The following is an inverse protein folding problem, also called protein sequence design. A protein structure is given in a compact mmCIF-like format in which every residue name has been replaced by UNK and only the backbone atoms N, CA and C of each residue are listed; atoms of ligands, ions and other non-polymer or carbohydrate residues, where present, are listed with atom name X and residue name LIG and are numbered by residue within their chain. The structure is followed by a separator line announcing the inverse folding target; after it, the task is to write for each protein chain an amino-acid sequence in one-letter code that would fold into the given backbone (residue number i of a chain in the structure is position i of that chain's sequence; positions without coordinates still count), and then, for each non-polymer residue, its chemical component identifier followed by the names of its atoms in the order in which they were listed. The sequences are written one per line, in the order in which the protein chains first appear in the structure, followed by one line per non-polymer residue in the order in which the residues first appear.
data_IF_072692543122
#
_entry.id   IF_072692543122
#
_cell.length_a   1.000
_cell.length_b   1.000
_cell.length_c   1.000
_cell.angle_alpha   90.00
_cell.angle_beta   90.00
_cell.angle_gamma   90.00
#
_symmetry.space_group_name_H-M   'P 1'
#
loop_
_entity.id
_entity.type
_entity.pdbx_description
1 polymer ?
#
# COMPACT_ATOMS: atom_id res chain seq x y z
N UNK A 1 55.26 2.51 -18.50
CA UNK A 1 54.55 1.78 -17.45
C UNK A 1 55.40 0.62 -18.01
N UNK A 2 56.08 0.16 -16.52
CA UNK A 2 56.73 -0.85 -16.32
C UNK A 2 56.13 -2.27 -16.97
N UNK A 3 56.44 -3.23 -17.60
CA UNK A 3 56.19 -4.72 -17.90
C UNK A 3 55.70 -5.78 -16.95
N UNK A 4 56.24 -5.36 -15.47
CA UNK A 4 56.02 -5.97 -14.34
C UNK A 4 55.00 -5.06 -13.52
N UNK A 5 54.59 -3.88 -13.81
CA UNK A 5 53.31 -3.41 -13.54
C UNK A 5 52.32 -3.54 -14.21
N UNK A 6 51.86 -3.61 -15.50
CA UNK A 6 50.89 -4.21 -16.74
C UNK A 6 51.25 -5.65 -15.85
N UNK A 7 51.56 -6.79 -15.96
CA UNK A 7 51.42 -8.22 -15.51
C UNK A 7 50.90 -7.86 -13.94
N UNK A 8 50.83 -7.35 -12.99
CA UNK A 8 50.56 -7.16 -11.00
C UNK A 8 49.07 -6.91 -11.92
N UNK A 9 48.81 -5.47 -12.53
CA UNK A 9 47.34 -5.09 -13.00
C UNK A 9 46.99 -5.89 -13.60
N UNK A 10 46.64 -6.56 -14.40
CA UNK A 10 46.05 -8.14 -14.92
C UNK A 10 45.72 -8.99 -13.96
N UNK A 11 47.00 -9.78 -13.29
CA UNK A 11 46.27 -10.73 -12.66
C UNK A 11 45.36 -9.67 -11.15
N UNK A 12 44.95 -8.85 -10.94
CA UNK A 12 44.49 -8.02 -9.75
C UNK A 12 43.12 -7.65 -10.55
N UNK A 13 42.74 -7.58 -12.04
CA UNK A 13 41.41 -7.54 -12.18
C UNK A 13 40.73 -8.93 -12.98
N UNK A 14 41.64 -9.72 -13.40
CA UNK A 14 41.46 -11.35 -12.91
C UNK A 14 40.81 -12.02 -11.65
N UNK A 15 41.65 -11.58 -11.08
CA UNK A 15 40.45 -11.82 -9.65
C UNK A 15 39.48 -10.96 -9.52
N UNK A 16 39.85 -9.73 -9.16
CA UNK A 16 38.27 -8.97 -9.21
C UNK A 16 36.56 -9.17 -10.23
N UNK A 17 37.29 -9.60 -11.22
CA UNK A 17 36.54 -10.10 -12.31
C UNK A 17 35.75 -11.52 -11.93
N UNK A 18 36.70 -12.56 -11.27
CA UNK A 18 36.31 -14.05 -11.01
C UNK A 18 35.76 -13.62 -9.42
N UNK A 19 35.81 -12.95 -8.38
CA UNK A 19 34.85 -12.73 -7.44
C UNK A 19 33.72 -12.29 -7.98
N UNK A 20 33.69 -11.23 -8.95
CA UNK A 20 32.32 -10.38 -9.30
C UNK A 20 31.70 -11.35 -10.24
N UNK A 21 31.72 -12.66 -10.91
CA UNK A 21 31.19 -13.55 -11.25
C UNK A 21 31.16 -14.57 -10.42
N UNK A 22 31.42 -14.67 -9.61
CA UNK A 22 31.09 -15.75 -8.53
C UNK A 22 29.82 -15.46 -7.51
N UNK A 23 30.45 -13.76 -7.39
CA UNK A 23 28.69 -13.09 -6.55
C UNK A 23 27.67 -12.96 -7.66
N UNK A 24 27.91 -12.82 -8.94
CA UNK A 24 26.87 -12.82 -9.98
C UNK A 24 26.00 -13.84 -9.83
N UNK A 25 26.63 -15.39 -9.46
CA UNK A 25 26.10 -16.52 -10.30
C UNK A 25 25.58 -16.87 -8.84
N UNK A 26 26.12 -17.09 -7.17
CA UNK A 26 25.32 -16.90 -6.53
C UNK A 26 23.94 -16.30 -5.88
N UNK A 27 24.61 -15.01 -6.58
CA UNK A 27 23.20 -14.12 -6.54
C UNK A 27 21.81 -14.39 -7.58
N UNK A 28 22.27 -14.92 -8.55
CA UNK A 28 21.55 -15.23 -10.15
C UNK A 28 20.34 -16.52 -9.18
N UNK A 29 21.69 -17.53 -8.67
CA UNK A 29 21.34 -18.71 -8.11
C UNK A 29 20.50 -18.75 -6.65
N UNK A 30 20.50 -17.65 -5.71
CA UNK A 30 19.53 -17.32 -4.93
C UNK A 30 18.45 -16.67 -5.27
N UNK A 31 18.26 -16.14 -6.71
CA UNK A 31 16.55 -15.11 -6.74
C UNK A 31 16.59 -16.81 -7.87
N UNK A 32 17.14 -17.60 -8.14
CA UNK A 32 16.34 -18.81 -9.09
C UNK A 32 15.33 -19.57 -7.99
N UNK A 33 15.89 -19.56 -6.70
CA UNK A 33 15.78 -20.17 -5.50
C UNK A 33 14.47 -19.70 -5.08
N UNK A 34 14.53 -18.35 -5.01
CA UNK A 34 13.53 -17.60 -4.50
C UNK A 34 12.60 -17.45 -5.16
N UNK A 35 12.54 -17.13 -6.89
CA UNK A 35 10.96 -17.15 -7.53
C UNK A 35 10.98 -18.76 -7.47
N UNK A 36 11.45 -19.78 -7.32
CA UNK A 36 11.12 -21.43 -7.54
C UNK A 36 10.07 -21.29 -6.51
N UNK A 37 10.23 -21.16 -4.85
CA UNK A 37 9.98 -21.35 -4.13
C UNK A 37 8.75 -20.79 -4.08
N UNK A 38 8.43 -19.17 -4.68
CA UNK A 38 7.32 -18.44 -4.75
C UNK A 38 6.48 -18.85 -5.94
N UNK A 39 6.71 -19.55 -7.17
CA UNK A 39 6.26 -20.38 -7.94
C UNK A 39 5.58 -21.22 -7.50
N UNK A 40 6.18 -22.38 -6.25
CA UNK A 40 5.97 -23.55 -5.62
C UNK A 40 4.61 -22.91 -4.85
N UNK A 41 4.72 -22.04 -4.09
CA UNK A 41 3.77 -21.83 -3.13
C UNK A 41 2.59 -20.83 -3.87
N UNK A 42 2.92 -20.25 -5.12
CA UNK A 42 1.61 -20.03 -5.66
C UNK A 42 0.70 -20.92 -6.31
N UNK A 43 1.52 -22.29 -6.99
CA UNK A 43 0.86 -23.38 -7.78
C UNK A 43 0.15 -24.10 -6.32
N UNK A 44 0.38 -24.09 -5.32
CA UNK A 44 -0.27 -24.99 -4.20
C UNK A 44 -1.23 -24.17 -3.70
N UNK A 45 -1.30 -22.83 -3.60
CA UNK A 45 -2.31 -22.02 -3.15
C UNK A 45 -3.51 -21.74 -4.40
N UNK A 46 -3.11 -21.84 -5.66
CA UNK A 46 -4.13 -22.42 -6.78
C UNK A 46 -4.96 -23.54 -6.52
N UNK A 47 -3.86 -24.57 -6.42
CA UNK A 47 -4.20 -26.21 -6.34
C UNK A 47 -5.32 -26.12 -5.29
N UNK A 48 -5.08 -25.70 -4.22
CA UNK A 48 -5.89 -25.67 -3.15
C UNK A 48 -6.97 -24.66 -2.47
N UNK A 49 -6.75 -23.57 -3.43
CA UNK A 49 -7.90 -22.49 -3.19
C UNK A 49 -8.69 -22.34 -4.50
N UNK A 50 -8.52 -22.30 -5.74
CA UNK A 50 -9.44 -22.83 -7.12
C UNK A 50 -10.73 -23.71 -6.57
N UNK A 51 -10.45 -24.72 -6.12
CA UNK A 51 -11.91 -25.60 -5.73
C UNK A 51 -12.57 -25.11 -4.65
N UNK A 52 -12.17 -23.91 -3.68
CA UNK A 52 -13.12 -23.34 -2.62
C UNK A 52 -13.92 -21.99 -3.06
N UNK A 53 -13.32 -21.36 -4.33
CA UNK A 53 -14.14 -20.86 -5.30
C UNK A 53 -15.20 -20.72 -5.71
N UNK A 54 -16.47 -21.14 -5.03
CA UNK A 54 -17.61 -21.37 -5.21
C UNK A 54 -18.55 -20.33 -4.91
N UNK A 55 -20.02 -19.95 -5.31
CA UNK A 55 -20.71 -18.91 -5.00
C UNK A 55 -21.25 -18.73 -3.34
N UNK A 56 -20.95 -19.98 -2.93
CA UNK A 56 -21.07 -20.28 -1.48
C UNK A 56 -19.95 -19.22 -0.42
N UNK A 57 -19.04 -19.30 -1.42
CA UNK A 57 -18.18 -18.69 -0.72
C UNK A 57 -17.68 -17.41 -0.22
N UNK A 58 -18.46 -16.68 -1.51
CA UNK A 58 -18.62 -14.81 -1.59
C UNK A 58 -19.50 -14.32 -0.98
N UNK A 59 -20.79 -15.46 -0.62
CA UNK A 59 -21.91 -15.21 0.83
C UNK A 59 -22.18 -15.56 1.61
N UNK A 60 -21.08 -16.75 2.32
CA UNK A 60 -20.86 -16.93 3.33
C UNK A 60 -19.97 -16.18 4.60
N UNK A 61 -20.64 -16.16 5.99
CA UNK A 61 -19.71 -15.49 6.60
C UNK A 61 -18.65 -16.50 7.21
N UNK A 62 -17.71 -15.52 7.61
CA UNK A 62 -16.40 -16.54 8.07
C UNK A 62 -16.70 -17.20 9.04
N UNK A 63 -16.45 -18.66 9.13
CA UNK A 63 -16.54 -19.37 9.90
C UNK A 63 -15.28 -20.43 10.69
N UNK A 64 -15.03 -21.18 11.86
CA UNK A 64 -14.69 -21.58 12.60
C UNK A 64 -14.49 -22.96 11.96
N UNK A 65 -15.34 -23.50 10.81
CA UNK A 65 -15.15 -24.52 10.40
C UNK A 65 -14.79 -24.03 8.79
N UNK A 66 -13.74 -24.55 8.28
CA UNK A 66 -12.97 -24.58 6.96
C UNK A 66 -13.64 -24.95 5.92
N UNK A 67 -14.56 -26.15 5.76
CA UNK A 67 -15.71 -26.23 4.62
C UNK A 67 -16.73 -25.27 4.64
N UNK A 68 -17.17 -24.36 5.63
CA UNK A 68 -18.06 -23.12 5.60
C UNK A 68 -17.75 -22.00 5.37
N UNK A 69 -16.27 -22.16 5.44
CA UNK A 69 -15.77 -20.26 5.76
C UNK A 69 -16.22 -19.51 4.21
N UNK A 70 -16.38 -18.23 4.62
CA UNK A 70 -16.61 -17.71 3.52
C UNK A 70 -15.67 -16.38 3.48
N UNK A 71 -16.11 -15.38 2.75
CA UNK A 71 -15.45 -13.93 3.28
C UNK A 71 -16.62 -13.14 2.90
N UNK A 72 -17.55 -12.95 2.84
CA UNK A 72 -18.62 -12.31 2.89
C UNK A 72 -18.64 -10.82 3.80
N UNK A 73 -18.20 -11.20 4.85
CA UNK A 73 -18.13 -10.04 6.01
C UNK A 73 -16.88 -9.12 5.17
N UNK A 74 -15.75 -9.44 4.85
CA UNK A 74 -14.54 -8.99 4.55
C UNK A 74 -14.58 -8.19 3.31
N UNK A 75 -15.16 -8.72 2.26
CA UNK A 75 -15.42 -8.21 0.86
C UNK A 75 -16.35 -7.20 0.49
N UNK A 76 -17.62 -7.19 1.69
CA UNK A 76 -18.73 -6.47 1.75
C UNK A 76 -18.03 -5.63 2.53
N UNK A 77 -17.66 -5.46 3.49
CA UNK A 77 -17.22 -5.11 4.30
C UNK A 77 -15.84 -3.92 3.94
N UNK A 78 -15.07 -3.96 3.48
CA UNK A 78 -14.05 -3.62 2.38
C UNK A 78 -15.09 -2.83 1.32
N UNK A 79 -15.66 -3.16 0.71
CA UNK A 79 -16.70 -2.23 -0.35
C UNK A 79 -17.45 -0.85 0.22
N UNK A 80 -17.86 -1.42 1.50
CA UNK A 80 -18.63 -0.27 2.41
C UNK A 80 -17.85 0.57 3.40
N UNK A 81 -16.75 0.13 3.10
CA UNK A 81 -15.59 1.12 4.05
C UNK A 81 -14.90 1.94 2.58
N UNK A 82 -15.22 1.27 1.52
CA UNK A 82 -14.39 2.29 0.02
C UNK A 82 -15.70 3.17 0.13
N UNK A 83 -17.05 3.00 -0.30
CA UNK A 83 -17.68 3.56 -0.61
C UNK A 83 -18.24 5.12 0.16
N UNK A 84 -17.87 4.65 1.69
CA UNK A 84 -17.63 5.74 2.59
C UNK A 84 -16.77 7.23 2.61
N UNK A 85 -15.36 6.11 2.61
CA UNK A 85 -14.36 7.04 1.81
C UNK A 85 -14.17 7.38 0.69
N UNK A 86 -14.82 6.80 -0.24
CA UNK A 86 -15.03 7.71 -1.72
C UNK A 86 -16.02 8.98 -1.16
N UNK A 87 -17.51 9.02 -0.92
CA UNK A 87 -18.50 9.98 -0.78
C UNK A 87 -18.04 11.04 0.27
N UNK A 88 -16.85 10.92 0.81
CA UNK A 88 -16.34 12.09 1.76
C UNK A 88 -15.52 12.54 1.37
N UNK A 89 -14.16 11.47 0.82
CA UNK A 89 -12.79 12.17 0.14
C UNK A 89 -13.08 12.61 -1.43
N UNK A 90 -13.65 12.09 -2.26
CA UNK A 90 -13.52 12.60 -3.25
C UNK A 90 -14.44 13.76 -3.48
N UNK A 91 -15.50 14.32 -3.00
CA UNK A 91 -16.20 15.29 -3.63
C UNK A 91 -15.49 16.80 -2.13
N UNK A 92 -14.97 16.39 -1.50
CA UNK A 92 -14.05 17.15 -0.57
C UNK A 92 -13.05 17.51 -1.45
N UNK A 93 -12.28 16.82 -1.43
CA UNK A 93 -10.78 16.57 -2.67
C UNK A 93 -10.81 17.12 -3.86
N UNK A 94 -11.84 17.20 -4.84
CA UNK A 94 -11.83 17.29 -5.90
C UNK A 94 -12.28 19.02 -5.83
N UNK A 95 -13.48 19.20 -5.08
CA UNK A 95 -14.07 20.65 -4.75
C UNK A 95 -12.23 21.25 -4.20
N UNK A 96 -11.27 21.18 -3.27
CA UNK A 96 -10.65 21.61 -3.08
C UNK A 96 -9.43 21.77 -3.57
N UNK A 97 -8.78 20.83 -4.63
CA UNK A 97 -8.18 20.91 -5.40
C UNK A 97 -8.26 21.86 -6.95
N UNK A 98 -9.27 21.56 -7.45
CA UNK A 98 -10.44 22.89 -8.30
C UNK A 98 -10.00 24.57 -7.74
N UNK A 99 -10.93 24.45 -6.48
CA UNK A 99 -10.38 25.86 -5.90
C UNK A 99 -8.96 26.37 -5.91
N UNK A 100 -7.95 25.49 -5.14
CA UNK A 100 -6.61 26.00 -5.30
C UNK A 100 -5.93 25.97 -6.74
N UNK A 101 -6.45 25.01 -7.74
CA UNK A 101 -5.97 25.28 -9.30
C UNK A 101 -6.39 26.12 -9.88
N UNK A 102 -7.59 26.58 -9.69
CA UNK A 102 -8.29 27.38 -11.14
C UNK A 102 -8.34 28.73 -10.36
N UNK A 103 -9.29 28.72 -8.87
CA UNK A 103 -9.42 30.01 -8.36
C UNK A 103 -8.51 31.06 -7.34
N UNK A 104 -7.41 29.78 -6.69
CA UNK A 104 -6.49 30.28 -5.98
C UNK A 104 -5.57 31.23 -6.65
N UNK A 105 -5.85 32.42 -6.95
CA UNK A 105 -4.90 33.91 -6.19
C UNK A 105 -4.05 33.24 -5.15
N UNK A 106 -2.81 34.08 -5.12
CA UNK A 106 -1.66 34.15 -4.29
C UNK A 106 -2.28 34.26 -3.17
N UNK A 107 -3.44 34.34 -2.60
CA UNK A 107 -4.02 34.63 -1.55
C UNK A 107 -3.50 33.57 0.47
N UNK A 108 -4.20 34.66 1.09
CA UNK A 108 -3.06 34.07 2.22
C UNK A 108 -4.05 32.96 3.01
N UNK A 109 -5.64 32.61 2.21
CA UNK A 109 -6.25 31.78 2.27
C UNK A 109 -5.80 30.31 1.29
N UNK A 110 -5.11 30.48 0.76
CA UNK A 110 -4.76 29.45 -0.34
C UNK A 110 -3.44 29.19 0.10
N UNK A 111 -2.81 29.94 0.61
CA UNK A 111 -1.40 29.48 1.53
C UNK A 111 -1.59 28.75 2.31
N UNK A 112 -2.47 28.87 3.38
CA UNK A 112 -2.85 28.02 4.30
C UNK A 112 -3.47 26.85 4.36
N UNK A 113 -4.95 27.00 3.13
CA UNK A 113 -5.01 25.52 2.75
C UNK A 113 -3.92 24.44 2.14
N UNK A 114 -2.71 25.16 1.14
CA UNK A 114 -1.67 24.03 1.07
C UNK A 114 -0.81 23.85 1.92
N UNK A 115 -0.34 24.55 3.34
CA UNK A 115 0.63 24.17 4.08
C UNK A 115 0.06 23.21 4.75
N UNK A 116 -1.44 23.46 5.36
CA UNK A 116 -2.62 22.55 5.94
C UNK A 116 -2.28 20.79 5.15
N UNK A 117 -2.82 20.86 4.04
CA UNK A 117 -2.76 19.78 3.41
C UNK A 117 -1.28 19.08 3.44
N UNK A 118 -0.30 19.70 3.04
CA UNK A 118 1.15 19.41 3.07
C UNK A 118 1.15 18.67 4.41
N UNK A 119 0.96 19.54 5.57
CA UNK A 119 1.21 18.49 6.67
C UNK A 119 0.46 17.27 7.29
N UNK A 120 -0.91 17.47 6.21
CA UNK A 120 -1.84 16.06 6.64
C UNK A 120 -1.26 14.90 5.89
N UNK A 121 -0.61 15.11 4.56
CA UNK A 121 0.01 14.52 3.51
C UNK A 121 1.91 13.66 4.44
N UNK A 122 2.06 14.68 5.07
CA UNK A 122 3.41 13.89 6.26
C UNK A 122 3.33 13.55 7.34
N UNK A 123 1.73 13.29 7.72
CA UNK A 123 1.72 12.25 9.14
C UNK A 123 1.23 10.58 8.91
N UNK A 124 2.44 10.06 8.92
CA UNK A 124 1.88 8.63 8.73
C UNK A 124 1.02 8.19 9.02
N UNK A 125 0.44 7.04 8.35
CA UNK A 125 -0.76 5.95 8.50
C UNK A 125 -1.27 5.50 9.65
N UNK A 126 -0.36 4.87 10.64
CA UNK A 126 -0.96 4.59 12.22
C UNK A 126 -0.89 5.64 12.82
N UNK A 127 -0.86 6.72 12.43
CA UNK A 127 -1.43 8.13 13.50
C UNK A 127 -2.25 8.54 13.20
N UNK A 128 -3.50 8.14 11.73
CA UNK A 128 -4.35 8.23 11.69
C UNK A 128 -5.35 7.55 12.22
N UNK A 129 -4.70 5.96 12.44
CA UNK A 129 -5.45 4.70 13.23
C UNK A 129 -5.58 5.71 14.85
N UNK A 130 -4.73 6.13 15.21
CA UNK A 130 -4.86 6.53 16.44
C UNK A 130 -5.61 7.63 16.73
N UNK A 131 -5.91 8.50 15.44
CA UNK A 131 -6.64 9.54 15.76
C UNK A 131 -8.39 9.19 15.87
N UNK A 132 -8.26 8.47 14.86
CA UNK A 132 -9.57 7.43 14.63
C UNK A 132 -9.99 6.79 15.85
N UNK A 133 -9.49 6.17 16.69
CA UNK A 133 -9.22 5.56 17.95
C UNK A 133 -10.27 6.89 18.96
N UNK A 134 -9.35 7.90 18.82
CA UNK A 134 -9.48 9.05 19.67
C UNK A 134 -10.94 9.77 19.56
N UNK A 135 -10.85 10.17 18.25
CA UNK A 135 -11.93 10.91 17.71
C UNK A 135 -13.07 10.33 17.52
N UNK A 136 -13.07 9.39 16.65
CA UNK A 136 -14.35 8.76 15.83
C UNK A 136 -14.95 7.51 17.22
N UNK A 137 -13.64 6.76 17.23
CA UNK A 137 -14.64 5.65 18.57
C UNK A 137 -14.74 6.34 19.76
N UNK A 138 -14.03 7.16 20.25
CA UNK A 138 -14.30 7.54 21.97
C UNK A 138 -14.52 9.10 21.99
N UNK A 139 -14.38 9.90 20.92
CA UNK A 139 -15.28 11.10 21.42
C UNK A 139 -16.75 11.18 20.34
N UNK A 140 -16.37 10.15 19.47
CA UNK A 140 -18.00 10.95 18.63
C UNK A 140 -18.65 9.42 18.77
N UNK A 141 -18.22 8.39 20.07
CA UNK A 141 -19.04 7.17 20.13
C UNK A 141 -19.29 6.30 18.87
N UNK A 142 -18.90 6.53 17.86
CA UNK A 142 -19.26 5.83 16.53
C UNK A 142 -18.53 4.25 16.67
N UNK A 143 -18.14 3.58 17.46
CA UNK A 143 -17.15 2.28 17.94
C UNK A 143 -16.52 2.01 16.37
N UNK A 144 -15.74 0.77 16.60
CA UNK A 144 -15.66 -0.01 15.54
C UNK A 144 -16.32 -0.29 14.21
N UNK A 145 -16.67 0.26 13.21
CA UNK A 145 -17.87 0.58 12.72
C UNK A 145 -17.15 1.09 11.14
N UNK A 146 -18.17 0.68 10.44
CA UNK A 146 -17.65 1.20 8.68
C UNK A 146 -17.36 2.55 8.65
N UNK A 147 -18.25 3.13 9.13
CA UNK A 147 -18.27 4.55 9.26
C UNK A 147 -16.61 4.84 9.39
N UNK A 148 -16.38 4.44 10.84
CA UNK A 148 -15.05 5.01 11.41
C UNK A 148 -14.05 4.92 10.48
N UNK A 149 -14.24 3.61 9.82
CA UNK A 149 -12.42 3.11 9.29
C UNK A 149 -12.99 4.02 8.09
N UNK A 150 -14.48 3.83 7.55
CA UNK A 150 -14.34 5.14 5.87
C UNK A 150 -13.72 6.65 5.97
N UNK A 151 -14.16 7.11 6.99
CA UNK A 151 -13.93 7.98 7.29
C UNK A 151 -12.66 8.38 7.74
N UNK A 152 -12.45 7.64 8.71
CA UNK A 152 -10.26 7.52 8.60
C UNK A 152 -9.09 7.69 7.58
N UNK A 153 -9.53 6.51 6.38
CA UNK A 153 -9.18 6.26 5.42
C UNK A 153 -9.40 7.41 4.39
N UNK A 154 -10.46 8.55 4.68
CA UNK A 154 -11.29 9.07 3.74
C UNK A 154 -10.02 10.53 4.03
N UNK A 155 -9.86 10.95 5.50
CA UNK A 155 -8.83 11.62 5.68
C UNK A 155 -7.57 11.59 5.42
N UNK A 156 -6.95 10.44 5.44
CA UNK A 156 -5.76 9.85 5.20
C UNK A 156 -5.25 10.04 3.32
N UNK A 157 -6.57 9.47 2.60
CA UNK A 157 -6.43 10.06 1.06
C UNK A 157 -6.47 11.25 1.09
N UNK A 158 -7.13 12.18 1.88
CA UNK A 158 -8.35 13.55 1.01
C UNK A 158 -6.50 14.22 0.59
N UNK A 159 -5.58 14.14 1.12
CA UNK A 159 -4.15 14.82 0.65
C UNK A 159 -3.62 14.75 -0.71
N UNK A 160 -3.73 13.47 -1.13
CA UNK A 160 -3.68 12.71 -2.30
C UNK A 160 -4.54 12.89 -3.13
N UNK A 161 -5.87 12.98 -2.98
CA UNK A 161 -7.10 13.37 -3.89
C UNK A 161 -6.39 14.77 -4.33
N UNK A 162 -6.38 15.54 -3.23
CA UNK A 162 -6.12 17.01 -3.77
C UNK A 162 -4.88 17.58 -4.76
N UNK A 163 -4.26 16.95 -4.52
CA UNK A 163 -2.91 16.92 -5.12
C UNK A 163 -2.70 16.32 -6.75
N UNK A 164 -3.66 15.26 -6.45
CA UNK A 164 -3.72 14.75 -7.96
C UNK A 164 -4.98 15.01 -8.90
N UNK A 165 -5.42 15.73 -8.45
CA UNK A 165 -6.79 16.89 -8.70
C UNK A 165 -6.14 18.06 -9.62
#
# INVERSE_FOLDING_TARGET
MSPAEATKLQSQIARRKMTDTIFGVLGAFSIVIGLGVLAILLIDLLRTGMPRLSWEFFTSFPSRRPAQAGILSAWVGSMLIMLVTMLCALPLGVAAGVYLEEYARKTKLAAIIEINIANLAGVPSIVWGLMALGVFVHQFNFGATIKTAGLTLGLLVLPIVIIAT
#
